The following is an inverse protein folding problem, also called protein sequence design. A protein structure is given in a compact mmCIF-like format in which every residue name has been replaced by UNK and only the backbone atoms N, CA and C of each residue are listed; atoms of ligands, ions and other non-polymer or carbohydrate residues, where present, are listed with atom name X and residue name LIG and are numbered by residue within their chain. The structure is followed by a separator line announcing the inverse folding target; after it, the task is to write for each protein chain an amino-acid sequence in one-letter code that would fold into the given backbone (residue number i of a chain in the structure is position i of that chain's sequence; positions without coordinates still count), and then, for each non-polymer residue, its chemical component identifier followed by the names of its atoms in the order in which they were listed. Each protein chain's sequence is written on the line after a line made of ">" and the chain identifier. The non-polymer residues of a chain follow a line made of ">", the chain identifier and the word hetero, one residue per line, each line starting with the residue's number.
data_IF_277560816876
#
_entry.id   IF_277560816876
#
_cell.length_a   1.000
_cell.length_b   1.000
_cell.length_c   1.000
_cell.angle_alpha   90.00
_cell.angle_beta   90.00
_cell.angle_gamma   90.00
#
_symmetry.space_group_name_H-M   'P 1'
#
loop_
_entity.id
_entity.type
_entity.pdbx_description
1 polymer ?
2 non-polymer ?
3 water ?
#
# COMPACT_ATOMS: atom_id res chain seq x y z
N UNK A 1 -4.44 21.46 -15.35
CA UNK A 1 -3.59 20.81 -14.36
C UNK A 1 -3.21 21.79 -13.27
N UNK A 2 -2.87 21.25 -12.10
CA UNK A 2 -2.49 22.05 -10.95
C UNK A 2 -3.52 21.99 -9.84
N UNK A 3 -4.22 23.10 -9.63
CA UNK A 3 -5.35 23.18 -8.73
C UNK A 3 -6.66 22.78 -9.38
N UNK A 4 -6.62 22.30 -10.63
CA UNK A 4 -7.79 21.74 -11.28
C UNK A 4 -8.41 20.64 -10.43
N UNK A 5 -9.72 20.69 -10.22
CA UNK A 5 -10.38 19.57 -9.56
C UNK A 5 -10.19 18.32 -10.40
N UNK A 6 -10.27 17.17 -9.74
CA UNK A 6 -9.96 15.89 -10.37
C UNK A 6 -8.54 15.85 -10.95
N UNK A 7 -7.61 16.62 -10.37
CA UNK A 7 -6.23 16.59 -10.85
C UNK A 7 -5.68 15.16 -10.82
N UNK A 8 -5.78 14.48 -9.68
CA UNK A 8 -5.21 13.14 -9.58
C UNK A 8 -5.92 12.15 -10.50
N UNK A 9 -7.24 12.29 -10.65
CA UNK A 9 -7.96 11.47 -11.62
C UNK A 9 -7.39 11.66 -13.03
N UNK A 10 -7.09 12.90 -13.41
CA UNK A 10 -6.64 13.14 -14.78
C UNK A 10 -5.21 12.67 -14.98
N UNK A 11 -4.34 12.88 -13.99
CA UNK A 11 -2.99 12.36 -14.18
C UNK A 11 -2.93 10.85 -13.99
N UNK A 12 -4.02 10.22 -13.56
CA UNK A 12 -4.08 8.77 -13.45
C UNK A 12 -3.17 8.16 -12.40
N UNK A 13 -2.80 8.91 -11.37
CA UNK A 13 -1.88 8.44 -10.35
C UNK A 13 -2.46 8.81 -9.00
N UNK A 14 -2.50 7.84 -8.07
CA UNK A 14 -3.12 8.06 -6.75
C UNK A 14 -2.06 8.36 -5.70
N UNK A 15 -2.18 9.45 -4.97
CA UNK A 15 -1.51 9.54 -3.68
C UNK A 15 -2.12 8.55 -2.71
N UNK A 16 -1.28 7.88 -1.92
CA UNK A 16 -1.79 6.92 -0.95
C UNK A 16 -1.17 7.20 0.41
N UNK A 17 -1.91 6.83 1.45
CA UNK A 17 -1.48 6.93 2.83
C UNK A 17 -1.29 5.53 3.38
N UNK A 18 -0.16 5.29 4.06
CA UNK A 18 0.15 3.99 4.65
C UNK A 18 0.45 4.20 6.12
N UNK A 19 -0.32 3.56 6.99
CA UNK A 19 -0.14 3.67 8.43
C UNK A 19 0.39 2.34 8.96
N UNK A 20 1.62 2.37 9.45
CA UNK A 20 2.22 1.30 10.24
C UNK A 20 2.05 1.65 11.71
N UNK A 21 2.45 0.72 12.58
CA UNK A 21 2.34 0.98 14.01
C UNK A 21 3.18 2.14 14.51
N UNK A 22 4.17 2.58 13.72
CA UNK A 22 5.10 3.62 14.14
C UNK A 22 5.18 4.83 13.23
N UNK A 23 4.61 4.79 12.02
CA UNK A 23 4.68 5.96 11.16
C UNK A 23 3.51 5.95 10.20
N UNK A 24 3.17 7.13 9.72
CA UNK A 24 2.21 7.29 8.65
C UNK A 24 2.99 7.82 7.45
N UNK A 25 2.90 7.12 6.32
CA UNK A 25 3.68 7.44 5.14
C UNK A 25 2.78 7.89 4.00
N UNK A 26 3.37 8.69 3.11
CA UNK A 26 2.74 9.14 1.88
C UNK A 26 3.59 8.74 0.68
N UNK A 27 2.93 8.30 -0.39
CA UNK A 27 3.62 7.99 -1.64
C UNK A 27 2.59 8.05 -2.75
N UNK A 28 3.03 7.71 -3.96
CA UNK A 28 2.17 7.68 -5.13
C UNK A 28 2.12 6.28 -5.72
N UNK A 29 0.96 5.91 -6.26
CA UNK A 29 0.77 4.60 -6.86
C UNK A 29 -0.16 4.72 -8.06
N UNK A 30 0.15 3.99 -9.14
CA UNK A 30 -0.74 3.90 -10.29
C UNK A 30 -0.77 2.46 -10.80
N UNK A 31 -1.61 2.21 -11.80
CA UNK A 31 -1.67 0.92 -12.48
C UNK A 31 -1.42 1.11 -13.97
N UNK A 32 -0.33 0.52 -14.45
CA UNK A 32 0.05 0.50 -15.85
C UNK A 32 -0.23 -0.91 -16.35
N UNK A 33 -1.28 -1.06 -17.15
CA UNK A 33 -1.67 -2.36 -17.69
C UNK A 33 -1.87 -3.38 -16.58
N UNK A 34 -2.57 -2.97 -15.52
CA UNK A 34 -2.96 -3.76 -14.35
C UNK A 34 -1.80 -4.19 -13.47
N UNK A 35 -0.57 -3.82 -13.81
CA UNK A 35 0.49 -3.96 -12.82
C UNK A 35 0.59 -2.68 -12.00
N UNK A 36 0.87 -2.76 -10.71
CA UNK A 36 1.05 -1.53 -9.93
C UNK A 36 2.41 -0.94 -10.19
N UNK A 37 2.48 0.38 -10.19
CA UNK A 37 3.76 1.07 -10.22
C UNK A 37 3.73 2.14 -9.14
N UNK A 38 4.65 2.04 -8.20
CA UNK A 38 4.81 3.00 -7.12
C UNK A 38 5.88 4.03 -7.49
N UNK A 39 5.82 5.17 -6.80
CA UNK A 39 6.91 6.13 -6.74
C UNK A 39 8.15 5.50 -6.10
N UNK A 40 9.12 5.12 -6.91
CA UNK A 40 10.30 4.45 -6.40
C UNK A 40 11.12 3.88 -7.53
N UNK A 41 12.05 3.00 -7.16
CA UNK A 41 13.10 2.52 -8.05
C UNK A 41 13.57 1.17 -7.54
N UNK A 42 13.82 0.25 -8.46
CA UNK A 42 14.41 -1.05 -8.12
C UNK A 42 13.56 -1.80 -7.10
N UNK A 43 12.26 -1.88 -7.38
CA UNK A 43 11.34 -2.58 -6.50
C UNK A 43 11.33 -2.08 -5.08
N UNK A 44 11.70 -0.82 -4.86
CA UNK A 44 11.65 -0.24 -3.53
C UNK A 44 10.86 1.05 -3.59
N UNK A 45 9.93 1.23 -2.65
CA UNK A 45 8.95 2.31 -2.67
C UNK A 45 9.47 3.46 -1.83
N UNK A 46 9.54 4.66 -2.42
CA UNK A 46 9.92 5.87 -1.69
C UNK A 46 8.75 6.36 -0.85
N UNK A 47 8.98 6.59 0.45
CA UNK A 47 7.90 7.01 1.35
C UNK A 47 8.28 8.33 2.00
N UNK A 48 7.27 9.16 2.29
CA UNK A 48 7.51 10.47 2.88
C UNK A 48 6.65 10.68 4.11
N UNK A 49 7.22 11.33 5.12
CA UNK A 49 6.54 11.55 6.37
C UNK A 49 5.49 12.64 6.36
N UNK A 50 5.30 13.37 5.26
CA UNK A 50 4.25 14.37 5.22
C UNK A 50 3.84 14.59 3.77
N UNK A 51 2.70 15.26 3.60
CA UNK A 51 2.27 15.61 2.26
C UNK A 51 3.21 16.64 1.64
N UNK A 52 3.69 17.60 2.46
CA UNK A 52 4.61 18.64 1.99
C UNK A 52 5.95 18.05 1.56
N UNK A 53 6.44 17.03 2.27
CA UNK A 53 7.69 16.40 1.87
C UNK A 53 7.54 15.74 0.50
N UNK A 54 6.44 15.02 0.28
CA UNK A 54 6.20 14.43 -1.04
C UNK A 54 6.15 15.50 -2.12
N UNK A 55 5.42 16.59 -1.87
CA UNK A 55 5.34 17.67 -2.85
C UNK A 55 6.73 18.22 -3.18
N UNK A 56 7.58 18.42 -2.16
CA UNK A 56 8.92 18.94 -2.40
C UNK A 56 9.74 18.00 -3.26
N UNK A 57 9.71 16.70 -2.94
CA UNK A 57 10.38 15.69 -3.76
C UNK A 57 9.91 15.71 -5.21
N UNK A 58 8.60 15.87 -5.43
CA UNK A 58 8.09 15.86 -6.80
C UNK A 58 8.50 17.10 -7.59
N UNK A 59 9.04 18.13 -6.93
CA UNK A 59 9.53 19.30 -7.66
C UNK A 59 10.91 19.05 -8.24
N UNK A 60 11.77 18.34 -7.51
CA UNK A 60 13.14 18.07 -7.96
C UNK A 60 13.16 17.04 -9.09
N UNK A 61 14.13 17.20 -9.98
CA UNK A 61 14.33 16.23 -11.05
C UNK A 61 14.87 14.93 -10.46
N UNK A 62 14.13 13.84 -10.66
CA UNK A 62 14.57 12.53 -10.22
C UNK A 62 14.34 11.54 -11.35
N UNK A 63 14.91 10.35 -11.19
CA UNK A 63 14.68 9.27 -12.14
C UNK A 63 14.12 8.11 -11.33
N UNK A 64 12.85 7.78 -11.59
CA UNK A 64 12.18 6.72 -10.86
C UNK A 64 11.10 6.12 -11.76
N UNK A 65 10.44 5.07 -11.28
CA UNK A 65 9.56 4.29 -12.16
C UNK A 65 8.32 5.04 -12.64
N UNK A 66 8.05 6.26 -12.18
CA UNK A 66 6.93 7.03 -12.68
C UNK A 66 7.35 8.15 -13.63
N UNK A 67 8.65 8.46 -13.71
CA UNK A 67 9.09 9.70 -14.36
C UNK A 67 8.81 9.70 -15.86
N UNK A 68 8.93 8.54 -16.53
CA UNK A 68 8.65 8.46 -17.97
C UNK A 68 7.15 8.40 -18.29
N UNK A 69 6.28 8.36 -17.29
CA UNK A 69 4.84 8.37 -17.55
C UNK A 69 4.42 9.70 -18.15
N UNK A 70 3.38 9.64 -18.99
CA UNK A 70 3.02 10.78 -19.82
C UNK A 70 2.44 11.94 -19.01
N UNK A 71 1.69 11.65 -17.95
CA UNK A 71 1.10 12.70 -17.13
C UNK A 71 1.98 13.10 -15.96
N UNK A 72 3.19 12.55 -15.85
CA UNK A 72 4.04 12.88 -14.70
C UNK A 72 4.61 14.29 -14.82
N UNK A 73 4.89 14.75 -16.05
CA UNK A 73 5.23 16.15 -16.29
C UNK A 73 4.18 17.09 -15.69
N UNK A 74 2.90 16.71 -15.75
CA UNK A 74 1.86 17.50 -15.07
C UNK A 74 2.07 17.51 -13.55
N UNK A 75 2.57 16.41 -12.99
CA UNK A 75 2.81 16.36 -11.55
C UNK A 75 3.99 17.26 -11.17
N UNK A 76 5.14 17.09 -11.83
CA UNK A 76 6.32 17.90 -11.51
C UNK A 76 6.06 19.38 -11.74
N UNK A 77 5.50 19.73 -12.90
CA UNK A 77 5.19 21.13 -13.18
C UNK A 77 4.29 21.73 -12.11
N UNK A 78 3.25 21.01 -11.70
CA UNK A 78 2.40 21.52 -10.62
C UNK A 78 3.16 21.58 -9.29
N UNK A 79 4.21 20.77 -9.14
CA UNK A 79 5.01 20.83 -7.93
C UNK A 79 5.90 22.06 -7.94
N UNK A 80 6.47 22.39 -9.10
CA UNK A 80 7.21 23.64 -9.26
C UNK A 80 6.29 24.85 -9.07
N UNK A 81 5.08 24.79 -9.63
CA UNK A 81 4.20 25.96 -9.57
C UNK A 81 3.75 26.27 -8.16
N UNK A 82 3.71 25.27 -7.29
CA UNK A 82 3.04 25.44 -6.02
C UNK A 82 1.54 25.26 -6.10
N UNK A 83 1.04 24.66 -7.18
CA UNK A 83 -0.37 24.33 -7.26
C UNK A 83 -0.67 22.90 -6.81
N UNK A 84 0.35 22.04 -6.72
CA UNK A 84 0.13 20.64 -6.40
C UNK A 84 -0.54 20.50 -5.05
N UNK A 85 -1.67 19.81 -5.02
CA UNK A 85 -2.41 19.53 -3.80
C UNK A 85 -2.42 18.02 -3.60
N UNK A 86 -1.67 17.54 -2.62
CA UNK A 86 -1.59 16.11 -2.31
C UNK A 86 -2.78 15.74 -1.43
N UNK A 87 -3.73 15.01 -1.99
CA UNK A 87 -4.91 14.59 -1.25
C UNK A 87 -5.10 13.10 -1.44
N UNK A 88 -5.35 12.39 -0.34
CA UNK A 88 -5.55 10.95 -0.33
C UNK A 88 -7.03 10.71 -0.12
N UNK A 89 -7.67 9.99 -1.04
CA UNK A 89 -9.07 9.66 -0.86
C UNK A 89 -9.19 8.50 0.11
N UNK A 90 -10.41 8.30 0.62
CA UNK A 90 -10.59 7.36 1.73
C UNK A 90 -10.25 5.93 1.33
N UNK A 91 -10.58 5.54 0.10
CA UNK A 91 -10.25 4.20 -0.35
C UNK A 91 -8.77 4.04 -0.66
N UNK A 92 -7.96 5.08 -0.51
CA UNK A 92 -6.52 4.99 -0.65
C UNK A 92 -5.82 5.17 0.69
N UNK A 93 -6.52 4.85 1.77
CA UNK A 93 -5.93 4.81 3.11
C UNK A 93 -5.71 3.36 3.51
N UNK A 94 -4.44 2.98 3.72
CA UNK A 94 -4.07 1.61 4.06
C UNK A 94 -3.53 1.57 5.49
N UNK A 95 -4.18 0.80 6.35
CA UNK A 95 -3.79 0.73 7.75
C UNK A 95 -3.26 -0.67 7.99
N UNK A 96 -1.94 -0.79 8.17
CA UNK A 96 -1.33 -2.08 8.47
C UNK A 96 -1.19 -2.31 9.96
N UNK A 97 -1.20 -1.26 10.77
CA UNK A 97 -1.02 -1.42 12.20
C UNK A 97 -2.18 -2.18 12.82
N UNK A 98 -1.92 -2.81 13.97
CA UNK A 98 -2.93 -3.51 14.72
C UNK A 98 -3.35 -4.85 14.18
N UNK A 99 -3.15 -5.13 12.89
CA UNK A 99 -3.58 -6.42 12.37
C UNK A 99 -2.90 -7.56 13.10
N UNK A 100 -1.60 -7.40 13.42
CA UNK A 100 -0.85 -8.46 14.10
C UNK A 100 -1.51 -8.82 15.43
N UNK A 101 -1.93 -7.82 16.20
CA UNK A 101 -2.62 -8.08 17.46
C UNK A 101 -4.03 -8.63 17.25
N UNK A 102 -4.71 -8.25 16.17
CA UNK A 102 -6.07 -8.74 15.95
C UNK A 102 -6.08 -10.19 15.46
N UNK A 103 -5.14 -10.54 14.57
CA UNK A 103 -5.00 -11.93 14.14
C UNK A 103 -4.86 -12.87 15.34
N UNK A 104 -3.97 -12.53 16.29
CA UNK A 104 -3.78 -13.35 17.48
C UNK A 104 -5.09 -13.62 18.20
N UNK A 105 -5.98 -12.62 18.26
CA UNK A 105 -7.27 -12.75 18.91
C UNK A 105 -8.30 -13.47 18.05
N UNK A 106 -7.93 -13.91 16.85
CA UNK A 106 -8.84 -14.66 16.01
C UNK A 106 -9.54 -13.82 14.97
N UNK A 107 -10.27 -14.47 14.07
CA UNK A 107 -10.83 -13.74 12.93
C UNK A 107 -11.88 -12.71 13.33
N UNK A 108 -12.62 -12.96 14.40
CA UNK A 108 -13.69 -12.05 14.78
C UNK A 108 -13.18 -10.75 15.41
N UNK A 109 -11.88 -10.64 15.69
CA UNK A 109 -11.31 -9.37 16.11
C UNK A 109 -10.66 -8.61 14.96
N UNK A 110 -10.77 -9.11 13.73
CA UNK A 110 -10.09 -8.51 12.58
C UNK A 110 -11.12 -7.80 11.72
N UNK A 111 -10.90 -6.51 11.48
CA UNK A 111 -11.85 -5.73 10.71
C UNK A 111 -11.76 -6.07 9.23
N UNK A 112 -12.91 -6.42 8.65
CA UNK A 112 -12.96 -6.88 7.27
C UNK A 112 -12.49 -5.80 6.29
N UNK A 113 -13.05 -4.59 6.38
CA UNK A 113 -12.68 -3.57 5.42
C UNK A 113 -11.22 -3.19 5.57
N UNK A 114 -10.72 -3.11 6.81
CA UNK A 114 -9.30 -2.85 7.01
C UNK A 114 -8.46 -3.90 6.31
N UNK A 115 -8.75 -5.18 6.57
CA UNK A 115 -7.94 -6.25 6.00
C UNK A 115 -8.02 -6.26 4.48
N UNK A 116 -9.22 -6.04 3.93
CA UNK A 116 -9.39 -5.95 2.48
C UNK A 116 -8.44 -4.94 1.86
N UNK A 117 -8.40 -3.73 2.41
CA UNK A 117 -7.49 -2.71 1.91
C UNK A 117 -6.04 -3.12 2.14
N UNK A 118 -5.73 -3.72 3.29
CA UNK A 118 -4.33 -4.03 3.57
C UNK A 118 -3.82 -5.12 2.64
N UNK A 119 -4.69 -6.07 2.28
CA UNK A 119 -4.29 -7.13 1.35
C UNK A 119 -4.07 -6.56 -0.04
N UNK A 120 -4.93 -5.65 -0.47
CA UNK A 120 -4.72 -4.92 -1.73
C UNK A 120 -3.33 -4.29 -1.78
N UNK A 121 -2.96 -3.55 -0.73
CA UNK A 121 -1.64 -2.92 -0.72
C UNK A 121 -0.54 -3.96 -0.69
N UNK A 122 -0.71 -5.01 0.11
CA UNK A 122 0.34 -6.03 0.19
C UNK A 122 0.59 -6.65 -1.18
N UNK A 123 -0.48 -7.10 -1.87
CA UNK A 123 -0.33 -7.73 -3.18
C UNK A 123 0.22 -6.75 -4.20
N UNK A 124 -0.16 -5.47 -4.11
CA UNK A 124 0.45 -4.48 -4.99
C UNK A 124 1.94 -4.38 -4.72
N UNK A 125 2.35 -4.44 -3.45
CA UNK A 125 3.76 -4.26 -3.12
C UNK A 125 4.57 -5.47 -3.57
N UNK A 126 4.03 -6.68 -3.40
CA UNK A 126 4.70 -7.86 -3.93
C UNK A 126 4.71 -7.92 -5.45
N UNK A 127 3.71 -7.31 -6.09
CA UNK A 127 3.70 -7.22 -7.55
C UNK A 127 4.82 -6.31 -8.04
N UNK A 128 4.87 -5.08 -7.49
CA UNK A 128 5.85 -4.09 -7.93
C UNK A 128 7.28 -4.50 -7.61
N UNK A 129 7.51 -5.17 -6.49
CA UNK A 129 8.85 -5.64 -6.17
C UNK A 129 9.15 -7.00 -6.80
N UNK A 130 8.19 -7.59 -7.51
CA UNK A 130 8.37 -8.86 -8.20
C UNK A 130 8.76 -9.98 -7.24
N UNK A 131 8.22 -9.93 -6.03
CA UNK A 131 8.54 -10.88 -4.98
C UNK A 131 7.27 -11.62 -4.61
N UNK A 132 7.38 -12.94 -4.47
CA UNK A 132 6.21 -13.78 -4.24
C UNK A 132 5.88 -13.95 -2.76
N UNK A 133 6.49 -13.15 -1.88
CA UNK A 133 6.28 -13.32 -0.44
C UNK A 133 4.80 -13.17 -0.07
N UNK A 134 4.14 -12.14 -0.60
CA UNK A 134 2.74 -11.94 -0.24
C UNK A 134 1.88 -13.01 -0.89
N UNK A 135 2.15 -13.31 -2.15
CA UNK A 135 1.31 -14.24 -2.89
C UNK A 135 1.33 -15.62 -2.25
N UNK A 136 2.52 -16.11 -1.89
CA UNK A 136 2.63 -17.40 -1.22
C UNK A 136 1.99 -17.38 0.16
N UNK A 137 2.23 -16.33 0.95
CA UNK A 137 1.69 -16.30 2.30
C UNK A 137 0.16 -16.30 2.32
N UNK A 138 -0.49 -15.90 1.23
CA UNK A 138 -1.94 -15.77 1.22
C UNK A 138 -2.62 -16.93 0.51
N UNK A 139 -1.86 -17.93 0.07
CA UNK A 139 -2.48 -19.16 -0.41
C UNK A 139 -3.38 -19.75 0.66
N UNK A 140 -4.56 -20.23 0.24
CA UNK A 140 -5.55 -20.70 1.19
C UNK A 140 -5.21 -22.05 1.81
N UNK A 141 -4.09 -22.66 1.46
CA UNK A 141 -3.64 -23.84 2.17
C UNK A 141 -2.79 -23.50 3.39
N UNK A 142 -2.25 -22.23 3.47
CA UNK A 142 -1.41 -21.75 4.56
C UNK A 142 -2.25 -21.10 5.65
N UNK A 143 -1.74 -21.14 6.89
CA UNK A 143 -2.45 -20.53 8.04
C UNK A 143 -2.92 -19.09 7.84
N UNK A 144 -2.03 -18.19 7.43
CA UNK A 144 -2.46 -16.81 7.21
C UNK A 144 -3.50 -16.73 6.11
N UNK A 145 -3.21 -17.32 4.95
CA UNK A 145 -4.13 -17.22 3.83
C UNK A 145 -5.50 -17.78 4.16
N UNK A 146 -5.54 -18.86 4.94
CA UNK A 146 -6.83 -19.43 5.35
C UNK A 146 -7.56 -18.48 6.29
N UNK A 147 -6.85 -17.93 7.28
CA UNK A 147 -7.45 -16.94 8.16
C UNK A 147 -7.89 -15.72 7.37
N UNK A 148 -7.09 -15.29 6.39
CA UNK A 148 -7.45 -14.09 5.63
C UNK A 148 -8.69 -14.35 4.77
N UNK A 149 -8.72 -15.48 4.07
CA UNK A 149 -9.88 -15.83 3.25
C UNK A 149 -11.15 -15.93 4.08
N UNK A 150 -11.05 -16.46 5.29
CA UNK A 150 -12.24 -16.55 6.13
C UNK A 150 -12.76 -15.17 6.50
N UNK A 151 -11.86 -14.28 6.95
CA UNK A 151 -12.30 -12.96 7.41
C UNK A 151 -12.89 -12.17 6.26
N UNK A 152 -12.32 -12.32 5.06
CA UNK A 152 -12.77 -11.54 3.91
C UNK A 152 -14.07 -12.07 3.31
N UNK A 153 -14.53 -13.25 3.71
CA UNK A 153 -15.76 -13.83 3.18
C UNK A 153 -16.74 -14.03 4.33
N UNK A 154 -17.73 -13.14 4.49
CA UNK A 154 -18.73 -13.34 5.56
C UNK A 154 -19.63 -14.54 5.33
N UNK A 155 -19.62 -15.12 4.13
CA UNK A 155 -20.39 -16.31 3.77
C UNK A 155 -19.68 -17.62 4.11
N UNK A 156 -18.62 -17.57 4.92
CA UNK A 156 -17.78 -18.74 5.19
C UNK A 156 -18.10 -19.34 6.55
N UNK A 157 -18.13 -20.67 6.59
CA UNK A 157 -18.42 -21.39 7.81
C UNK A 157 -17.20 -22.14 8.34
N UNK A 158 -16.29 -22.56 7.46
CA UNK A 158 -15.12 -23.32 7.88
C UNK A 158 -14.18 -22.47 8.70
N UNK A 159 -14.51 -22.26 9.98
CA UNK A 159 -13.81 -21.26 10.78
C UNK A 159 -12.44 -21.77 11.21
N UNK A 160 -11.38 -20.98 11.06
CA UNK A 160 -10.11 -21.32 11.71
C UNK A 160 -10.27 -21.42 13.22
N UNK A 161 -9.71 -22.48 13.78
CA UNK A 161 -9.79 -22.75 15.21
C UNK A 161 -8.50 -22.31 15.89
N UNK A 162 -8.64 -21.75 17.11
CA UNK A 162 -7.52 -21.21 17.89
C UNK A 162 -6.53 -22.32 18.30
N UNK A 163 -5.30 -21.94 18.74
CA UNK A 163 -4.66 -20.62 18.68
C UNK A 163 -4.24 -20.26 17.25
N UNK A 164 -3.74 -19.05 17.09
CA UNK A 164 -3.51 -18.47 15.77
C UNK A 164 -2.06 -18.10 15.58
N UNK A 165 -1.17 -18.70 16.38
CA UNK A 165 0.24 -18.34 16.37
C UNK A 165 0.84 -18.43 14.98
N UNK A 166 0.44 -19.44 14.20
CA UNK A 166 1.01 -19.60 12.86
C UNK A 166 0.66 -18.42 11.97
N UNK A 167 -0.61 -18.00 11.98
CA UNK A 167 -1.02 -16.84 11.19
C UNK A 167 -0.28 -15.59 11.64
N UNK A 168 -0.14 -15.39 12.95
CA UNK A 168 0.61 -14.23 13.44
C UNK A 168 2.04 -14.28 12.93
N UNK A 169 2.70 -15.44 13.01
CA UNK A 169 4.08 -15.53 12.55
C UNK A 169 4.18 -15.17 11.07
N UNK A 170 3.31 -15.75 10.24
CA UNK A 170 3.37 -15.45 8.81
C UNK A 170 3.10 -13.97 8.56
N UNK A 171 2.23 -13.35 9.36
CA UNK A 171 1.94 -11.93 9.18
C UNK A 171 3.14 -11.07 9.56
N UNK A 172 3.81 -11.41 10.66
CA UNK A 172 5.03 -10.69 11.04
C UNK A 172 6.08 -10.73 9.94
N UNK A 173 6.26 -11.90 9.30
CA UNK A 173 7.15 -11.99 8.14
C UNK A 173 6.77 -10.99 7.05
N UNK A 174 5.47 -10.87 6.76
CA UNK A 174 5.02 -9.94 5.73
C UNK A 174 5.31 -8.50 6.13
N UNK A 175 5.12 -8.17 7.41
CA UNK A 175 5.45 -6.83 7.86
C UNK A 175 6.93 -6.53 7.62
N UNK A 176 7.81 -7.48 7.95
CA UNK A 176 9.24 -7.28 7.67
C UNK A 176 9.49 -7.15 6.18
N UNK A 177 8.86 -8.01 5.37
CA UNK A 177 8.92 -7.82 3.92
C UNK A 177 8.51 -6.40 3.51
N UNK A 178 7.41 -5.90 4.07
CA UNK A 178 6.95 -4.56 3.70
C UNK A 178 7.98 -3.51 4.09
N UNK A 179 8.51 -3.60 5.31
CA UNK A 179 9.50 -2.63 5.78
C UNK A 179 10.71 -2.59 4.86
N UNK A 180 11.16 -3.75 4.38
CA UNK A 180 12.32 -3.76 3.50
C UNK A 180 12.02 -3.18 2.12
N UNK A 181 10.75 -3.12 1.70
CA UNK A 181 10.43 -2.52 0.41
C UNK A 181 10.22 -1.02 0.48
N UNK A 182 10.31 -0.41 1.66
CA UNK A 182 10.07 1.02 1.80
C UNK A 182 11.40 1.74 1.95
N UNK A 183 11.62 2.73 1.10
CA UNK A 183 12.79 3.59 1.20
C UNK A 183 12.34 4.94 1.74
N UNK A 184 12.89 5.33 2.89
CA UNK A 184 12.48 6.58 3.52
C UNK A 184 13.27 7.77 2.99
N UNK A 185 12.61 8.93 2.97
CA UNK A 185 13.20 10.17 2.49
C UNK A 185 12.82 11.34 3.39
X LIG B 1 -5.74 -19.92 11.08
X LIG C 1 5.68 -1.96 7.83
X LIG D 1 3.63 -21.22 9.19
#
# INVERSE_FOLDING_TARGET
>A
LGGDRDFWLQVGIDPIQIMTGTATFYTLRCYLDDRPIFLGRNGRISVFGSERALARYLADEHDHDLSDLSTYDDIRTAATDGSLAVAVTDDNVYVLSGLVDDFADGPDAVDREQLDLAVELLRDIGDYSEDSAVDKALETTRPLGQLVAYVLDPHSVGKPTAPYAAAVREWEKLERFVESRLRRE
>B hetero
1 BR BR
>C hetero
1 BR BR
>D hetero
1 BR BR
#
